data_IF_396210169635
#
_entry.id   IF_396210169635
#
_cell.length_a   1.000
_cell.length_b   1.000
_cell.length_c   1.000
_cell.angle_alpha   90.00
_cell.angle_beta   90.00
_cell.angle_gamma   90.00
#
_symmetry.space_group_name_H-M   'P 1'
#
loop_
_entity.id
_entity.type
_entity.pdbx_description
1 polymer ?
#
# COMPACT_ATOMS: atom_id res chain seq x y z
N UNK A 1 27.43 8.18 -11.27
CA UNK A 1 26.22 8.59 -11.89
C UNK A 1 25.38 9.67 -11.06
N UNK A 2 24.71 10.59 -11.24
CA UNK A 2 23.58 11.11 -10.61
C UNK A 2 22.42 10.41 -11.05
N UNK A 3 21.58 9.80 -10.24
CA UNK A 3 20.02 9.34 -10.52
C UNK A 3 19.46 10.28 -10.81
N UNK A 4 18.87 10.57 -12.11
CA UNK A 4 17.71 11.62 -12.86
C UNK A 4 16.73 11.11 -12.88
N UNK A 5 16.14 9.60 -12.52
CA UNK A 5 14.64 9.10 -12.74
C UNK A 5 14.41 8.77 -11.99
N UNK A 6 13.14 7.76 -11.68
CA UNK A 6 12.31 7.91 -10.34
C UNK A 6 11.71 6.58 -10.83
N UNK A 7 11.56 5.72 -9.96
CA UNK A 7 10.52 4.41 -9.74
C UNK A 7 9.58 4.67 -8.20
N UNK A 8 8.55 4.56 -8.79
CA UNK A 8 7.01 4.53 -7.22
C UNK A 8 6.68 3.87 -7.64
N UNK A 9 6.75 2.86 -6.44
CA UNK A 9 6.01 1.85 -5.98
C UNK A 9 4.60 1.81 -5.27
N UNK A 10 3.16 1.26 -5.45
CA UNK A 10 2.40 1.10 -4.51
C UNK A 10 2.67 -0.42 -3.43
N UNK A 11 2.26 -0.60 -2.16
CA UNK A 11 2.64 -1.65 -1.59
C UNK A 11 1.37 -2.63 -1.84
N UNK A 12 0.16 -2.74 -1.79
CA UNK A 12 -0.74 -4.16 -1.27
C UNK A 12 -1.66 -4.13 -2.68
N UNK A 13 -0.84 -5.69 -3.20
CA UNK A 13 -1.21 -5.45 -4.39
C UNK A 13 -0.26 -5.68 -5.70
N UNK A 14 0.60 -4.64 -5.21
CA UNK A 14 2.03 -4.75 -6.34
C UNK A 14 3.11 -5.42 -5.30
N UNK A 15 3.56 -4.64 -4.73
CA UNK A 15 5.17 -5.52 -4.07
C UNK A 15 4.24 -6.39 -3.48
N UNK A 16 3.47 -6.66 -2.69
CA UNK A 16 3.17 -7.60 -1.84
C UNK A 16 1.56 -8.00 -2.08
N UNK A 17 1.30 -9.41 -2.11
CA UNK A 17 -0.19 -9.75 -1.86
C UNK A 17 -0.30 -9.73 -0.73
N UNK A 18 -1.28 -8.85 -0.11
CA UNK A 18 -1.44 -8.76 1.48
C UNK A 18 -3.09 -8.88 1.59
N UNK A 19 -3.72 -9.54 0.62
CA UNK A 19 -4.75 -9.96 1.07
C UNK A 19 -5.02 -10.61 1.90
N UNK A 20 -4.65 -11.90 2.27
CA UNK A 20 -4.41 -12.67 3.58
C UNK A 20 -4.32 -11.75 4.69
N UNK A 21 -3.00 -11.26 4.83
CA UNK A 21 -2.15 -10.79 5.97
C UNK A 21 -3.96 -9.35 5.95
N UNK A 22 -4.38 -8.57 5.25
CA UNK A 22 -5.38 -7.57 5.88
C UNK A 22 -6.78 -8.60 6.14
N UNK A 23 -6.96 -9.43 5.65
CA UNK A 23 -8.27 -10.90 6.48
C UNK A 23 -7.98 -11.01 7.59
N UNK A 24 -6.79 -11.58 8.04
CA UNK A 24 -6.65 -11.86 9.21
C UNK A 24 -6.59 -10.91 10.25
N UNK A 25 -5.90 -9.94 9.87
CA UNK A 25 -6.00 -9.09 10.97
C UNK A 25 -7.50 -8.26 11.16
N UNK A 26 -8.18 -7.82 10.35
CA UNK A 26 -9.44 -7.35 10.18
C UNK A 26 -10.48 -8.72 11.22
N UNK A 27 -9.91 -10.08 11.17
CA UNK A 27 -11.01 -11.10 11.62
C UNK A 27 -10.68 -11.17 12.90
N UNK A 28 -9.40 -10.71 13.00
CA UNK A 28 -8.81 -10.81 14.79
C UNK A 28 -9.32 -9.53 15.53
N UNK A 29 -9.58 -8.22 14.84
CA UNK A 29 -9.89 -7.23 15.31
C UNK A 29 -11.31 -7.16 15.43
N UNK A 30 -11.87 -7.68 14.37
CA UNK A 30 -13.83 -7.70 14.56
C UNK A 30 -14.16 -8.68 15.55
N UNK A 31 -13.49 -10.12 15.74
CA UNK A 31 -13.52 -10.89 17.04
C UNK A 31 -13.80 -10.36 18.14
N UNK A 32 -13.14 -9.26 18.24
CA UNK A 32 -12.22 -8.87 19.60
C UNK A 32 -13.68 -7.94 20.10
N UNK A 33 -14.59 -7.71 19.43
CA UNK A 33 -15.71 -6.87 19.88
C UNK A 33 -16.69 -7.88 19.40
N UNK A 34 -17.23 -8.93 18.90
CA UNK A 34 -17.97 -10.13 19.01
C UNK A 34 -18.57 -10.06 17.55
N UNK A 35 -17.96 -9.51 16.20
CA UNK A 35 -18.25 -9.50 15.09
C UNK A 35 -17.85 -10.54 14.36
N UNK A 36 -17.92 -11.30 13.31
CA UNK A 36 -17.01 -12.24 12.86
C UNK A 36 -17.25 -11.89 11.71
N UNK A 37 -16.10 -12.21 10.23
CA UNK A 37 -16.60 -12.14 8.92
C UNK A 37 -15.48 -13.46 8.34
N UNK A 38 -15.81 -13.75 7.21
CA UNK A 38 -15.75 -14.88 6.41
C UNK A 38 -14.72 -14.66 5.62
N UNK A 39 -13.88 -14.95 4.58
CA UNK A 39 -13.08 -14.79 3.57
C UNK A 39 -13.75 -14.07 2.79
N UNK A 40 -14.87 -14.42 2.10
CA UNK A 40 -15.72 -14.55 0.81
C UNK A 40 -16.48 -13.07 1.19
N UNK A 41 -17.22 -12.96 1.85
CA UNK A 41 -17.05 -11.59 2.49
C UNK A 41 -16.31 -10.67 2.47
N UNK A 42 -15.37 -10.60 3.22
CA UNK A 42 -13.86 -9.80 2.60
C UNK A 42 -13.49 -9.79 1.92
N UNK A 43 -13.07 -10.69 0.46
CA UNK A 43 -13.00 -10.79 -0.97
C UNK A 43 -13.82 -9.22 -1.95
N UNK A 44 -15.35 -9.55 -1.67
CA UNK A 44 -16.31 -9.10 -1.94
C UNK A 44 -16.49 -7.68 -1.59
N UNK A 45 -16.39 -7.42 -0.48
CA UNK A 45 -16.82 -6.54 0.21
C UNK A 45 -16.00 -5.48 0.88
N UNK A 46 -15.10 -6.08 1.39
CA UNK A 46 -14.20 -5.25 2.26
C UNK A 46 -12.67 -4.88 1.23
N UNK A 47 -12.12 -5.89 0.45
CA UNK A 47 -10.75 -5.75 -0.21
C UNK A 47 -11.03 -4.65 -1.11
N UNK A 48 -9.60 -3.94 -1.16
CA UNK A 48 -9.15 -2.72 -1.86
C UNK A 48 -10.22 -0.94 -1.13
N UNK A 49 -11.02 -1.60 -0.24
CA UNK A 49 -11.83 -0.28 0.30
C UNK A 49 -11.54 -0.46 1.33
N UNK A 50 -11.32 1.44 1.98
CA UNK A 50 -10.89 1.93 3.21
C UNK A 50 -12.30 1.40 4.61
N UNK A 51 -11.48 1.17 5.58
CA UNK A 51 -12.71 0.66 6.50
C UNK A 51 -13.99 1.42 7.07
N UNK A 52 -13.79 2.66 6.62
CA UNK A 52 -14.75 3.36 6.44
C UNK A 52 -16.24 2.99 5.65
N UNK A 53 -16.02 2.69 4.57
CA UNK A 53 -17.11 2.31 3.44
C UNK A 53 -17.42 0.94 3.49
N UNK A 54 -16.78 -0.34 4.22
CA UNK A 54 -17.59 -1.62 4.65
C UNK A 54 -17.61 -1.61 5.84
N UNK A 55 -17.03 -1.35 7.02
CA UNK A 55 -17.62 -1.87 8.59
C UNK A 55 -19.00 -1.24 8.72
N UNK A 56 -19.00 -0.14 8.61
CA UNK A 56 -20.79 0.55 8.21
C UNK A 56 -22.01 -0.49 8.04
N UNK A 57 -21.49 -1.25 6.83
CA UNK A 57 -22.47 -2.43 6.10
C UNK A 57 -22.50 -3.54 7.12
N UNK A 58 -21.47 -3.88 8.39
CA UNK A 58 -21.37 -5.02 8.78
C UNK A 58 -22.49 -4.49 10.12
N UNK A 59 -23.05 -2.95 10.27
CA UNK A 59 -23.56 -2.47 11.56
C UNK A 59 -22.69 -1.74 12.57
N UNK A 60 -21.32 -1.68 12.60
CA UNK A 60 -20.18 -1.06 13.27
C UNK A 60 -20.75 0.41 13.26
N UNK A 61 -20.84 0.94 14.50
CA UNK A 61 -20.68 2.32 14.94
C UNK A 61 -19.65 2.91 15.23
N UNK A 62 -19.58 4.48 14.83
CA UNK A 62 -18.03 4.98 14.68
C UNK A 62 -16.67 4.60 15.95
N UNK A 63 -17.36 4.10 17.12
CA UNK A 63 -16.27 3.97 18.18
C UNK A 63 -15.86 2.80 17.89
N UNK A 64 -16.71 1.59 17.30
CA UNK A 64 -16.51 0.33 17.00
C UNK A 64 -15.39 -0.12 15.75
N UNK A 65 -16.24 0.71 14.95
CA UNK A 65 -14.81 1.26 13.52
C UNK A 65 -13.42 1.49 13.79
N UNK A 66 -13.33 2.36 15.16
CA UNK A 66 -12.10 3.23 15.31
C UNK A 66 -11.56 1.92 16.15
N UNK A 67 -11.84 1.15 17.14
CA UNK A 67 -11.12 0.12 17.37
C UNK A 67 -11.12 -1.33 16.59
N UNK A 68 -11.74 -1.02 15.88
CA UNK A 68 -11.27 -2.16 15.02
C UNK A 68 -10.45 -1.70 14.19
N UNK A 69 -10.03 -0.54 13.54
CA UNK A 69 -9.00 0.14 12.82
C UNK A 69 -7.96 -0.01 13.40
N UNK A 70 -7.97 0.11 14.81
CA UNK A 70 -6.93 0.13 15.78
C UNK A 70 -5.82 -1.10 16.17
N UNK A 71 -7.03 -2.06 16.91
CA UNK A 71 -6.56 -3.44 16.64
C UNK A 71 -6.15 -3.60 15.75
N UNK A 72 -6.66 -3.93 14.38
CA UNK A 72 -5.97 -4.34 12.92
C UNK A 72 -4.60 -3.83 12.40
N UNK A 73 -4.64 -2.51 12.76
CA UNK A 73 -3.11 -1.92 12.73
C UNK A 73 -2.21 -2.89 13.45
N UNK A 74 -2.56 -2.81 14.61
CA UNK A 74 -1.47 -3.36 15.55
C UNK A 74 -1.24 -5.01 15.88
N UNK A 75 -2.05 -5.71 14.78
CA UNK A 75 -2.04 -7.18 14.56
C UNK A 75 -1.28 -7.43 13.09
N UNK A 76 -1.71 -6.40 12.46
CA UNK A 76 -1.07 -6.42 10.95
C UNK A 76 0.37 -6.93 10.94
N UNK A 77 1.66 -7.48 11.17
CA UNK A 77 2.64 -7.88 11.97
C UNK A 77 2.37 -9.25 12.28
N UNK A 78 1.59 -9.85 12.64
CA UNK A 78 1.25 -11.00 13.34
C UNK A 78 1.05 -11.94 12.35
N UNK A 79 0.90 -11.70 11.22
CA UNK A 79 0.23 -12.15 10.22
C UNK A 79 0.93 -12.23 8.95
N UNK A 80 2.38 -11.44 8.74
CA UNK A 80 3.03 -11.13 7.44
C UNK A 80 3.50 -12.53 6.67
N UNK A 81 3.81 -13.56 7.47
CA UNK A 81 4.41 -14.68 7.32
C UNK A 81 3.26 -15.44 6.09
N UNK A 82 1.58 -14.64 5.62
CA UNK A 82 0.71 -15.28 4.90
C UNK A 82 1.09 -14.44 3.76
N UNK A 83 2.22 -12.91 4.16
CA UNK A 83 1.57 -12.30 2.66
C UNK A 83 2.57 -12.97 1.46
N UNK A 84 2.58 -12.56 0.57
CA UNK A 84 3.28 -13.40 -0.96
C UNK A 84 3.93 -12.43 -1.21
N UNK A 85 5.61 -12.03 -2.02
CA UNK A 85 6.35 -11.35 -2.36
C UNK A 85 6.16 -11.18 -3.72
N UNK A 86 5.96 -10.60 -4.39
CA UNK A 86 6.30 -9.98 -5.75
C UNK A 86 7.96 -9.92 -6.12
N UNK A 87 7.96 -10.91 -6.27
CA UNK A 87 10.26 -11.38 -6.49
C UNK A 87 10.56 -10.77 -7.79
N UNK A 88 9.65 -11.10 -8.64
CA UNK A 88 9.81 -10.41 -10.13
C UNK A 88 10.17 -9.20 -10.13
N UNK A 89 9.27 -8.37 -9.55
CA UNK A 89 9.25 -6.91 -9.72
C UNK A 89 10.19 -6.67 -8.80
N UNK A 90 10.47 -6.92 -7.43
CA UNK A 90 11.99 -6.65 -6.64
C UNK A 90 12.63 -7.37 -7.56
N UNK A 91 13.07 -8.08 -8.10
CA UNK A 91 14.20 -7.90 -9.05
C UNK A 91 14.87 -7.47 -10.28
N UNK A 92 13.50 -6.60 -10.39
CA UNK A 92 13.81 -5.65 -11.94
C UNK A 92 14.26 -4.12 -10.75
N UNK A 93 13.24 -3.83 -9.74
CA UNK A 93 13.94 -3.09 -8.52
C UNK A 93 14.91 -2.99 -8.42
N UNK A 94 15.88 -3.85 -7.93
CA UNK A 94 17.48 -4.54 -7.10
C UNK A 94 18.31 -4.03 -8.70
N UNK A 95 17.66 -4.43 -9.96
CA UNK A 95 18.58 -4.03 -10.96
C UNK A 95 18.80 -2.79 -11.14
N UNK A 96 17.87 -2.12 -10.87
CA UNK A 96 17.72 -0.60 -11.69
C UNK A 96 17.96 0.42 -10.10
N UNK A 97 18.26 -0.03 -8.87
CA UNK A 97 18.23 0.51 -7.91
C UNK A 97 19.77 1.88 -8.29
N UNK A 98 20.72 1.68 -9.25
CA UNK A 98 22.08 2.40 -9.47
C UNK A 98 21.86 3.81 -10.53
N UNK A 99 20.36 3.04 -11.45
CA UNK A 99 20.02 4.03 -12.01
C UNK A 99 18.58 5.09 -11.78
N UNK A 100 18.17 4.49 -10.54
CA UNK A 100 16.68 5.06 -10.46
C UNK A 100 17.22 5.74 -9.01
N UNK A 101 16.33 6.45 -8.65
CA UNK A 101 15.60 6.79 -7.53
C UNK A 101 14.72 6.06 -6.89
N UNK A 102 14.42 5.28 -5.99
CA UNK A 102 13.18 4.17 -5.61
C UNK A 102 12.40 4.49 -4.49
N UNK A 103 11.12 4.81 -4.40
CA UNK A 103 10.08 5.35 -3.24
C UNK A 103 9.05 4.58 -3.52
N UNK A 104 8.22 4.00 -1.79
CA UNK A 104 7.20 4.16 -1.95
C UNK A 104 5.78 4.76 -1.51
N UNK A 105 5.09 4.42 -2.49
CA UNK A 105 3.34 5.48 -2.39
C UNK A 105 2.26 4.86 -2.14
N UNK A 106 2.31 4.47 -0.76
CA UNK A 106 0.98 3.92 -0.62
C UNK A 106 0.11 4.57 0.27
N UNK A 107 -1.54 3.50 0.44
CA UNK A 107 -2.19 3.80 1.28
C UNK A 107 -2.38 3.29 2.83
N UNK A 108 -1.39 2.26 2.81
CA UNK A 108 -1.15 2.06 3.98
C UNK A 108 -0.60 2.58 4.86
N UNK A 109 -0.44 2.23 6.41
CA UNK A 109 0.02 3.18 7.35
C UNK A 109 1.49 3.52 7.34
N UNK A 110 2.68 4.10 8.30
CA UNK A 110 4.00 3.97 8.11
C UNK A 110 4.47 2.77 8.93
N UNK A 111 3.64 2.75 9.74
CA UNK A 111 4.13 1.70 10.56
C UNK A 111 3.69 0.01 9.77
N UNK A 112 2.66 0.14 9.23
CA UNK A 112 2.33 -1.63 8.58
C UNK A 112 3.92 -1.57 7.02
N UNK A 113 3.51 -0.22 6.37
CA UNK A 113 4.76 -0.22 5.61
C UNK A 113 6.13 -0.58 6.04
N UNK A 114 6.19 -0.25 6.99
CA UNK A 114 7.41 -0.35 7.64
C UNK A 114 7.92 -2.11 8.09
N UNK A 115 6.99 -2.42 8.53
CA UNK A 115 6.94 -3.98 9.20
C UNK A 115 7.15 -4.86 8.32
N UNK A 116 6.09 -4.77 7.38
CA UNK A 116 6.39 -5.92 6.02
C UNK A 116 7.65 -5.63 4.68
N UNK A 117 8.15 -4.39 4.62
CA UNK A 117 9.43 -4.19 4.17
C UNK A 117 10.65 -4.69 5.27
N UNK A 118 10.49 -4.88 6.53
CA UNK A 118 11.85 -5.02 7.34
C UNK A 118 10.96 -7.11 7.62
N UNK A 119 10.23 -7.14 7.74
CA UNK A 119 10.00 -8.60 7.40
C UNK A 119 10.47 -9.49 6.35
N UNK A 120 10.48 -9.24 5.42
CA UNK A 120 11.14 -9.47 3.75
C UNK A 120 12.55 -8.80 3.66
N UNK A 121 12.91 -8.31 4.54
CA UNK A 121 14.58 -7.44 4.13
C UNK A 121 14.32 -6.98 3.17
N UNK A 122 13.09 -6.17 2.87
CA UNK A 122 13.21 -4.99 1.79
C UNK A 122 12.99 -3.39 2.07
N UNK A 123 13.65 -3.09 2.75
CA UNK A 123 13.58 -1.90 3.38
C UNK A 123 14.28 -0.50 2.65
N UNK A 124 15.41 -1.28 2.79
CA UNK A 124 16.76 -0.66 2.03
C UNK A 124 16.71 0.21 0.86
N UNK A 125 15.98 -0.70 0.26
CA UNK A 125 15.83 -0.27 -1.75
C UNK A 125 15.08 0.73 -1.52
N UNK A 126 14.41 1.15 -0.75
CA UNK A 126 13.46 2.51 -0.67
C UNK A 126 14.35 3.92 -0.64
N UNK A 127 14.06 4.81 -0.89
CA UNK A 127 15.26 5.72 -0.21
C UNK A 127 14.09 7.06 0.69
N UNK A 128 12.50 6.59 0.30
CA UNK A 128 11.58 7.75 0.63
C UNK A 128 10.42 6.49 0.18
N UNK A 129 9.50 6.38 1.64
CA UNK A 129 7.95 5.61 1.76
C UNK A 129 7.04 7.26 2.45
N UNK A 130 6.18 7.42 1.64
CA UNK A 130 4.89 8.12 1.38
C UNK A 130 3.60 7.72 1.93
N UNK A 131 3.22 7.26 2.94
CA UNK A 131 2.52 6.31 3.57
C UNK A 131 1.02 7.55 3.90
N UNK A 132 -0.01 6.51 4.34
CA UNK A 132 -1.29 7.15 4.61
C UNK A 132 -0.90 8.67 5.52
N UNK A 133 -0.46 8.82 6.17
CA UNK A 133 -0.02 9.62 7.64
C UNK A 133 0.92 10.67 6.85
N UNK A 134 1.59 10.42 5.60
CA UNK A 134 2.00 11.48 4.78
C UNK A 134 1.43 12.58 3.76
N UNK A 135 -0.02 12.27 3.80
CA UNK A 135 -0.74 13.13 2.98
C UNK A 135 -1.85 13.35 3.41
N UNK A 136 -2.43 14.71 2.70
CA UNK A 136 -3.81 15.13 2.74
C UNK A 136 -5.20 14.38 2.32
N UNK A 137 -4.74 14.11 0.86
CA UNK A 137 -5.84 13.51 0.27
C UNK A 137 -4.75 11.93 -0.40
N UNK A 138 -5.64 11.10 -0.31
CA UNK A 138 -5.30 10.09 -0.48
C UNK A 138 -5.46 9.68 -1.90
N UNK A 139 -4.93 8.37 -2.73
CA UNK A 139 -5.08 7.63 -3.74
C UNK A 139 -6.98 7.81 -3.65
N UNK A 140 -7.88 8.42 -4.85
CA UNK A 140 -7.12 8.35 -6.10
C UNK A 140 -6.62 10.23 -6.46
N UNK A 141 -6.53 10.55 -5.77
CA UNK A 141 -5.45 12.35 -5.49
C UNK A 141 -4.06 11.51 -5.74
N UNK A 142 -3.56 12.25 -6.51
CA UNK A 142 -2.22 12.45 -7.21
C UNK A 142 -0.70 12.73 -6.06
N UNK A 143 -1.79 13.25 -4.90
CA UNK A 143 -0.58 13.94 -3.86
C UNK A 143 0.24 13.08 -3.27
N UNK A 144 0.27 11.84 -3.24
CA UNK A 144 1.52 10.86 -2.91
C UNK A 144 2.61 10.75 -3.72
N UNK A 145 2.42 10.72 -4.98
CA UNK A 145 3.14 10.63 -6.34
C UNK A 145 3.88 12.10 -6.83
N UNK A 146 2.85 13.36 -6.29
CA UNK A 146 3.11 14.82 -6.92
C UNK A 146 4.29 14.35 -5.54
N UNK A 147 4.11 14.63 -4.57
CA UNK A 147 5.26 14.69 -3.26
C UNK A 147 6.38 14.17 -3.15
N UNK A 148 6.49 12.44 -3.94
CA UNK A 148 7.55 11.83 -4.47
C UNK A 148 8.03 12.26 -5.33
N UNK A 149 7.77 12.62 -6.26
CA UNK A 149 8.40 13.39 -7.79
C UNK A 149 9.33 15.08 -7.04
N UNK A 150 8.60 15.45 -6.04
CA UNK A 150 9.05 17.01 -5.65
C UNK A 150 10.16 16.51 -5.17
N UNK A 151 10.06 15.49 -4.28
CA UNK A 151 11.35 15.45 -3.25
C UNK A 151 12.75 15.09 -3.77
N UNK A 152 12.50 14.52 -5.25
CA UNK A 152 13.44 13.77 -5.61
C UNK A 152 14.46 15.02 -6.76
N UNK A 153 13.01 15.56 -6.93
CA UNK A 153 13.15 16.76 -8.28
C UNK A 153 13.34 16.09 -9.66
N UNK A 154 12.23 14.75 -9.60
CA UNK A 154 12.16 14.65 -10.79
C UNK A 154 11.02 14.84 -11.52
N UNK A 155 10.98 14.92 -13.07
CA UNK A 155 9.55 15.69 -13.69
C UNK A 155 8.98 13.91 -13.76
N UNK A 156 7.29 14.29 -14.12
CA UNK A 156 6.63 13.03 -14.38
C UNK A 156 6.98 12.49 -15.62
N UNK A 157 7.47 13.18 -16.85
CA UNK A 157 8.37 11.88 -18.04
C UNK A 157 9.04 11.36 -17.83
N UNK A 158 9.92 11.53 -16.38
CA UNK A 158 11.42 11.03 -15.93
C UNK A 158 10.45 9.60 -14.66
N UNK A 159 9.14 9.50 -14.86
CA UNK A 159 8.94 9.00 -13.51
C UNK A 159 8.17 7.63 -13.82
N UNK A 160 8.52 6.53 -13.40
CA UNK A 160 7.40 5.44 -13.69
C UNK A 160 6.84 4.75 -12.39
N UNK A 161 5.69 4.55 -12.32
CA UNK A 161 4.99 4.39 -11.35
C UNK A 161 4.77 3.06 -11.46
N UNK A 162 4.63 1.40 -10.25
CA UNK A 162 3.78 0.36 -10.70
C UNK A 162 2.74 0.51 -9.31
N UNK A 163 1.78 -0.20 -10.21
CA UNK A 163 0.49 -0.10 -9.21
C UNK A 163 -0.34 -0.93 -9.86
N UNK A 164 -1.70 -1.54 -9.18
CA UNK A 164 -2.17 -2.52 -9.45
C UNK A 164 -3.55 -2.26 -9.36
N UNK A 165 -4.44 -1.30 -8.39
CA UNK A 165 -5.54 -0.83 -8.24
C UNK A 165 -5.96 -0.06 -9.38
N UNK A 166 -7.53 0.47 -9.64
CA UNK A 166 -8.03 1.27 -10.12
C UNK A 166 -7.66 3.02 -9.52
N UNK A 167 -8.18 2.94 -8.03
CA UNK A 167 -8.03 4.08 -7.68
C UNK A 167 -6.54 4.59 -7.45
N UNK A 168 -5.46 3.59 -7.88
CA UNK A 168 -4.20 4.24 -7.07
C UNK A 168 -3.46 4.55 -9.54
N UNK A 169 -4.43 3.95 -9.80
CA UNK A 169 -3.88 4.12 -11.34
C UNK A 169 -4.70 5.21 -11.92
N UNK A 170 -5.53 5.58 -11.32
CA UNK A 170 -6.48 6.91 -11.47
C UNK A 170 -5.15 8.11 -10.76
N UNK A 171 -4.88 7.72 -10.18
CA UNK A 171 -3.93 8.87 -9.10
C UNK A 171 -2.63 9.03 -10.45
N UNK A 172 -2.15 7.88 -11.04
CA UNK A 172 -0.73 7.85 -11.31
C UNK A 172 -1.85 8.86 -12.99
N UNK A 173 -2.45 8.19 -13.61
CA UNK A 173 -2.98 9.40 -14.69
C UNK A 173 -2.99 10.85 -13.88
N UNK A 174 -3.39 10.89 -13.04
CA UNK A 174 -3.57 12.77 -12.96
C UNK A 174 -2.08 13.13 -12.35
N UNK A 175 -0.90 12.13 -11.99
CA UNK A 175 -0.16 12.82 -11.84
C UNK A 175 0.89 12.99 -13.33
N UNK A 176 0.94 12.89 -14.19
CA UNK A 176 1.22 12.37 -15.46
C UNK A 176 1.89 11.65 -15.45
N UNK A 177 2.92 10.89 -14.67
CA UNK A 177 3.84 9.87 -14.64
C UNK A 177 3.64 8.64 -15.76
N UNK A 178 4.81 8.00 -15.80
CA UNK A 178 4.73 6.50 -16.66
C UNK A 178 3.60 5.88 -15.91
N UNK A 179 2.74 4.95 -16.03
CA UNK A 179 2.51 3.88 -15.28
C UNK A 179 2.79 2.20 -16.08
N UNK A 180 3.01 1.56 -15.18
CA UNK A 180 3.11 0.12 -15.73
C UNK A 180 2.23 -0.93 -14.27
N UNK A 181 0.88 -0.96 -15.03
CA UNK A 181 0.10 -2.14 -14.25
C UNK A 181 0.65 -3.00 -13.87
N UNK A 182 0.52 -3.58 -12.24
CA UNK A 182 1.18 -4.53 -11.97
C UNK A 182 -0.55 -5.72 -11.80
N UNK A 183 -0.07 -7.26 -11.98
CA UNK A 183 -0.60 -8.18 -12.04
C UNK A 183 -0.25 -9.50 -10.64
N UNK A 184 -0.35 -9.25 -9.90
CA UNK A 184 0.30 -10.63 -9.21
C UNK A 184 -0.57 -11.35 -8.32
#
# INVERSE_FOLDING_TARGET
MKKNKLILCDLDGTLFDTTKVNFYSYKEALNAINYDMDYDFFIKECYGKHYKEFLPKMGLNENEMEIVHKIKKNTYNRYLNVAKINTHLFNILESLKKEYHIALVTTASQKNSKEILDFFNKRELFELIIAAEDVENKKPNPEGFIKAMTYFNINPEETLIFEDSDVGIEAAIKSKANIFKVEI
#
